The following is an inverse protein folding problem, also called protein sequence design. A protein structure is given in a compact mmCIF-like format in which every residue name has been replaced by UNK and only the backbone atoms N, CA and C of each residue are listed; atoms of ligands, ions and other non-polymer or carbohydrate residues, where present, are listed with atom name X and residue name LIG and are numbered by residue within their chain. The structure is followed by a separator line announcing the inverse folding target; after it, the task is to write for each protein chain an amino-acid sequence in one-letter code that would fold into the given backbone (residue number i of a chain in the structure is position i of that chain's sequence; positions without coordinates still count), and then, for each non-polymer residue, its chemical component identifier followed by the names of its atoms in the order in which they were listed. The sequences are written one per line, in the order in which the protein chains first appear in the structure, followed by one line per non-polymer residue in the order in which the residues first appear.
data_IF_800215468598
#
_entry.id   IF_800215468598
#
_cell.length_a   1.000
_cell.length_b   1.000
_cell.length_c   1.000
_cell.angle_alpha   90.00
_cell.angle_beta   90.00
_cell.angle_gamma   90.00
#
_symmetry.space_group_name_H-M   'P 1'
#
loop_
_entity.id
_entity.type
_entity.pdbx_description
1 polymer ?
#
# COMPACT_ATOMS: atom_id res chain seq x y z
N UNK A 1 -5.73 -9.71 14.19
CA UNK A 1 -6.56 -8.92 14.75
C UNK A 1 -6.35 -7.86 15.23
N UNK A 2 -5.93 -6.44 14.41
CA UNK A 2 -5.41 -5.37 15.13
C UNK A 2 -5.71 -4.90 15.89
N UNK A 3 -4.93 -3.87 17.14
CA UNK A 3 -5.06 -3.59 18.35
C UNK A 3 -4.36 -2.29 18.10
N UNK A 4 -5.24 -1.12 18.41
CA UNK A 4 -4.88 0.32 19.21
C UNK A 4 -3.84 0.38 19.51
N UNK A 5 -2.48 0.86 19.20
CA UNK A 5 -1.06 1.14 20.42
C UNK A 5 -0.98 2.50 20.74
N UNK A 6 -1.09 3.52 19.48
CA UNK A 6 -0.72 4.49 20.25
C UNK A 6 -1.72 5.47 19.07
N UNK A 7 -2.27 6.63 19.41
CA UNK A 7 -2.92 7.60 18.65
C UNK A 7 -2.66 9.11 19.35
N UNK A 8 -2.40 9.83 17.83
CA UNK A 8 -1.79 11.26 18.12
C UNK A 8 -2.40 12.35 17.48
N UNK A 9 -2.34 13.24 17.87
CA UNK A 9 -2.88 14.52 16.51
C UNK A 9 -1.80 15.19 16.46
N UNK A 10 -2.45 15.83 14.94
CA UNK A 10 -1.04 16.30 14.04
C UNK A 10 -1.85 17.50 13.92
N UNK A 11 -1.92 18.64 14.71
CA UNK A 11 -2.67 19.69 14.28
C UNK A 11 -2.07 20.61 13.26
N UNK A 12 -0.30 20.89 12.32
CA UNK A 12 -0.07 21.43 11.68
C UNK A 12 -0.83 20.59 9.94
N UNK A 13 -1.01 19.37 10.31
CA UNK A 13 -1.97 18.51 9.17
C UNK A 13 -3.23 18.98 9.54
N UNK A 14 -4.16 18.92 10.08
CA UNK A 14 -5.23 18.87 11.01
C UNK A 14 -5.47 17.10 10.46
N UNK A 15 -4.75 16.53 11.06
CA UNK A 15 -4.89 14.63 10.83
C UNK A 15 -5.06 14.30 12.45
N UNK A 16 -5.51 13.03 11.93
CA UNK A 16 -5.40 12.24 13.73
C UNK A 16 -5.12 10.95 13.35
N UNK A 17 -3.70 10.70 13.94
CA UNK A 17 -2.79 9.33 13.47
C UNK A 17 -3.34 8.10 14.63
N UNK A 18 -3.29 7.39 14.08
CA UNK A 18 -3.45 5.92 15.14
C UNK A 18 -3.01 5.17 14.15
N UNK A 19 -2.18 4.08 15.29
CA UNK A 19 -1.40 2.81 15.04
C UNK A 19 -1.80 1.84 15.38
N UNK A 20 -2.12 0.82 14.62
CA UNK A 20 -2.44 -0.37 15.28
C UNK A 20 -1.30 -1.35 14.73
N UNK A 21 -1.51 -2.46 15.94
CA UNK A 21 -0.28 -3.74 15.49
C UNK A 21 -1.08 -5.27 15.55
N UNK A 22 -0.61 -5.55 14.55
CA UNK A 22 -1.51 -7.43 14.72
C UNK A 22 -1.18 -8.11 15.36
N UNK A 23 -1.52 -8.88 16.62
CA UNK A 23 -0.66 -9.34 17.51
C UNK A 23 -0.32 -11.14 16.56
N UNK A 24 -0.86 -11.41 15.38
CA UNK A 24 -0.28 -12.48 14.96
C UNK A 24 1.10 -12.56 14.04
N UNK A 25 0.88 -11.44 13.42
CA UNK A 25 1.88 -11.43 11.95
C UNK A 25 2.69 -10.35 12.27
N UNK A 26 2.44 -9.26 13.41
CA UNK A 26 3.01 -8.27 14.12
C UNK A 26 3.46 -7.28 12.95
N UNK A 27 2.38 -7.36 11.87
CA UNK A 27 1.89 -6.35 10.81
C UNK A 27 1.74 -5.19 11.87
N UNK A 28 2.07 -3.76 11.21
CA UNK A 28 1.50 -2.48 11.38
C UNK A 28 1.02 -1.83 10.69
N UNK A 29 -0.30 -1.69 10.97
CA UNK A 29 -1.33 -0.58 9.90
C UNK A 29 -1.28 0.73 10.74
N UNK A 30 -0.75 2.31 9.95
CA UNK A 30 -1.23 3.45 10.26
C UNK A 30 -2.34 4.06 9.27
N UNK A 31 -2.88 4.68 10.06
CA UNK A 31 -4.12 4.84 9.58
C UNK A 31 -4.18 6.69 10.31
N UNK A 32 -4.57 7.31 9.13
CA UNK A 32 -4.57 8.64 9.14
C UNK A 32 -6.26 9.35 9.04
N UNK A 33 -7.01 10.22 9.76
CA UNK A 33 -8.09 10.08 9.70
C UNK A 33 -7.81 11.91 9.80
N UNK A 34 -8.49 12.37 8.71
CA UNK A 34 -9.01 13.71 7.60
C UNK A 34 -9.84 13.97 7.34
N UNK A 35 -10.19 15.03 7.07
CA UNK A 35 -11.61 15.87 6.66
C UNK A 35 -11.21 15.50 4.87
N UNK A 36 -10.19 15.59 4.55
CA UNK A 36 -10.14 15.65 3.34
C UNK A 36 -10.47 14.42 2.19
N UNK A 37 -11.56 14.71 1.27
CA UNK A 37 -12.19 13.79 0.44
C UNK A 37 -10.99 12.69 -0.93
N UNK A 38 -9.40 13.16 -0.79
CA UNK A 38 -9.03 12.12 -1.27
C UNK A 38 -8.24 11.10 -0.57
N UNK A 39 -8.56 9.98 -0.91
CA UNK A 39 -8.18 8.59 0.12
C UNK A 39 -7.26 7.80 -0.70
N UNK A 40 -6.04 7.74 -0.13
CA UNK A 40 -4.86 7.10 -0.02
C UNK A 40 -4.47 5.68 0.91
N UNK A 41 -4.57 5.12 -0.01
CA UNK A 41 -3.96 3.44 0.25
C UNK A 41 -3.01 2.81 0.13
N UNK A 42 -1.81 2.62 0.85
CA UNK A 42 -0.21 2.04 0.68
C UNK A 42 0.22 1.02 1.12
N UNK A 43 0.64 -0.09 1.05
CA UNK A 43 1.37 -1.16 1.61
C UNK A 43 2.05 -1.26 1.33
N UNK A 44 3.59 -0.94 2.53
CA UNK A 44 4.98 -1.19 1.88
C UNK A 44 5.54 -2.77 2.53
N UNK A 45 6.54 -3.56 2.08
CA UNK A 45 7.04 -4.51 2.83
C UNK A 45 8.79 -4.37 2.98
N UNK A 46 9.02 -4.50 4.00
CA UNK A 46 10.59 -4.33 4.35
C UNK A 46 11.48 -5.37 3.06
N UNK A 47 12.19 -5.27 2.61
CA UNK A 47 12.96 -6.47 1.67
C UNK A 47 14.46 -5.38 1.68
N UNK A 48 15.38 -5.80 2.47
CA UNK A 48 16.69 -5.76 2.43
C UNK A 48 17.00 -7.12 1.32
N UNK A 49 18.02 -6.38 0.41
CA UNK A 49 18.19 -7.13 -0.63
C UNK A 49 19.56 -7.88 0.14
N UNK A 50 19.81 -9.04 -0.12
CA UNK A 50 21.35 -9.64 0.44
C UNK A 50 22.34 -10.16 -1.32
N UNK A 51 21.80 -9.95 -2.40
CA UNK A 51 22.49 -10.16 -3.54
C UNK A 51 22.26 -8.59 -4.84
N UNK A 52 22.41 -8.87 -5.83
CA UNK A 52 21.87 -7.93 -6.99
C UNK A 52 21.10 -8.72 -7.90
N UNK A 53 20.43 -9.70 -7.32
CA UNK A 53 19.37 -10.42 -8.77
C UNK A 53 18.28 -9.62 -8.58
N UNK A 54 17.89 -8.79 -8.31
CA UNK A 54 16.76 -8.04 -8.13
C UNK A 54 15.60 -8.74 -7.73
N UNK A 55 15.22 -9.53 -6.78
CA UNK A 55 14.07 -10.42 -6.64
C UNK A 55 12.79 -9.77 -6.02
N UNK A 56 13.52 -8.82 -5.39
CA UNK A 56 12.26 -7.91 -4.75
C UNK A 56 11.21 -7.34 -6.07
N UNK A 57 12.45 -6.73 -6.68
CA UNK A 57 11.61 -6.23 -8.15
C UNK A 57 10.85 -6.78 -9.35
N UNK A 58 11.38 -8.10 -9.12
CA UNK A 58 10.66 -9.58 -9.87
C UNK A 58 9.85 -9.60 -9.66
N UNK A 59 9.70 -9.85 -7.93
CA UNK A 59 8.25 -10.13 -7.05
C UNK A 59 7.13 -9.21 -7.21
N UNK A 60 7.42 -7.79 -7.22
CA UNK A 60 6.90 -6.69 -7.65
C UNK A 60 5.71 -6.52 -8.91
N UNK A 61 6.54 -6.91 -9.75
CA UNK A 61 6.22 -7.13 -11.16
C UNK A 61 5.09 -8.25 -10.96
N UNK A 62 5.57 -9.13 -10.72
CA UNK A 62 5.00 -10.78 -11.00
C UNK A 62 3.20 -10.49 -10.40
N UNK A 63 3.47 -10.06 -8.98
CA UNK A 63 2.48 -9.91 -8.01
C UNK A 63 1.44 -9.02 -8.58
N UNK A 64 1.57 -8.18 -9.69
CA UNK A 64 0.88 -7.35 -10.44
C UNK A 64 0.26 -7.70 -11.64
N UNK A 65 0.95 -9.36 -12.12
CA UNK A 65 0.25 -9.63 -12.67
C UNK A 65 -0.80 -10.47 -12.83
N UNK A 66 -1.71 -10.61 -12.04
CA UNK A 66 -2.92 -11.39 -11.59
C UNK A 66 -2.91 -11.99 -9.75
N UNK A 67 -4.11 -12.85 -9.79
CA UNK A 67 -4.21 -13.69 -8.98
C UNK A 67 -5.25 -14.32 -8.87
N UNK A 68 -5.27 -15.17 -7.95
CA UNK A 68 -6.03 -16.71 -7.60
C UNK A 68 -7.72 -16.65 -7.68
N UNK A 69 -7.94 -14.80 -6.84
CA UNK A 69 -8.97 -14.36 -6.79
C UNK A 69 -10.00 -13.62 -7.76
N UNK A 70 -8.68 -13.21 -8.84
CA UNK A 70 -8.91 -12.58 -9.94
C UNK A 70 -7.88 -12.98 -11.37
N UNK A 71 -8.09 -13.83 -12.00
CA UNK A 71 -7.12 -14.71 -12.88
C UNK A 71 -7.45 -14.39 -13.91
N UNK A 72 -6.98 -12.74 -13.94
CA UNK A 72 -7.21 -11.82 -15.16
C UNK A 72 -5.12 -11.73 -15.84
N UNK A 73 -5.16 -12.01 -16.87
CA UNK A 73 -3.52 -11.25 -17.15
C UNK A 73 -3.51 -10.00 -17.26
N UNK A 74 -2.73 -9.82 -16.80
CA UNK A 74 -1.96 -8.36 -16.23
C UNK A 74 -3.04 -7.11 -15.55
N UNK A 75 -4.25 -7.67 -14.73
CA UNK A 75 -4.63 -6.89 -14.45
C UNK A 75 -4.88 -5.01 -13.77
N UNK A 76 -3.24 -4.88 -13.64
CA UNK A 76 -2.33 -3.79 -13.13
C UNK A 76 -2.76 -3.12 -14.03
N UNK A 77 -2.50 -3.20 -15.32
CA UNK A 77 -2.60 -2.19 -16.60
C UNK A 77 -4.03 -1.57 -17.26
N UNK A 78 -4.70 -3.28 -17.05
CA UNK A 78 -5.90 -2.86 -17.67
C UNK A 78 -7.11 -1.73 -16.78
N UNK A 79 -6.59 -1.85 -15.13
CA UNK A 79 -6.81 -1.07 -14.29
C UNK A 79 -6.94 0.35 -14.37
N UNK A 80 -5.57 0.41 -14.50
CA UNK A 80 -4.84 1.71 -14.92
C UNK A 80 -5.49 2.66 -16.41
N UNK A 81 -6.08 1.58 -17.38
CA UNK A 81 -6.04 2.69 -18.57
C UNK A 81 -7.57 3.13 -18.27
N UNK A 82 -8.34 2.31 -17.03
CA UNK A 82 -9.74 2.03 -17.31
C UNK A 82 -10.36 3.41 -15.90
N UNK A 83 -9.58 3.35 -15.03
CA UNK A 83 -9.78 4.21 -13.99
C UNK A 83 -9.59 6.38 -14.26
N UNK A 84 -10.43 6.73 -14.21
CA UNK A 84 -10.31 8.26 -14.34
C UNK A 84 -10.46 8.73 -13.07
N UNK A 85 -10.46 8.24 -12.17
CA UNK A 85 -10.37 8.95 -10.40
C UNK A 85 -9.40 8.40 -9.58
N UNK A 86 -8.95 7.31 -9.83
CA UNK A 86 -7.83 6.39 -8.90
C UNK A 86 -6.33 6.46 -9.42
N UNK A 87 -5.86 6.40 -9.11
CA UNK A 87 -4.09 6.88 -9.60
C UNK A 87 -3.61 5.35 -8.78
N UNK A 88 -3.02 4.86 -9.46
CA UNK A 88 -2.24 2.91 -8.60
C UNK A 88 -1.59 3.17 -8.91
N UNK A 89 0.14 2.88 -8.07
CA UNK A 89 1.34 2.64 -8.82
C UNK A 89 2.44 1.44 -7.46
N UNK A 90 3.04 0.97 -8.05
CA UNK A 90 3.91 0.12 -7.19
C UNK A 90 5.21 0.41 -7.79
N UNK A 91 6.53 0.26 -7.10
CA UNK A 91 7.54 0.28 -7.26
C UNK A 91 8.47 -0.09 -5.91
N UNK A 92 9.72 -0.28 -6.22
CA UNK A 92 11.01 -1.19 -5.54
C UNK A 92 12.51 -0.24 -5.08
N UNK A 93 12.31 0.24 -4.08
CA UNK A 93 13.63 1.14 -3.56
C UNK A 93 14.18 0.31 -3.42
N UNK A 94 15.61 0.47 -2.57
CA UNK A 94 16.89 -0.44 -1.42
C UNK A 94 16.68 -1.30 -0.69
N UNK A 95 15.27 -0.66 0.10
CA UNK A 95 15.36 -1.46 1.26
C UNK A 95 13.50 -1.60 1.45
N UNK A 96 12.72 -1.17 0.18
CA UNK A 96 11.09 -1.36 0.47
C UNK A 96 10.51 -1.79 -0.96
N UNK A 97 9.62 -2.62 -0.80
CA UNK A 97 8.70 -2.78 -1.68
C UNK A 97 7.42 -2.09 -1.89
N UNK A 98 6.80 -1.18 -2.19
CA UNK A 98 5.82 -0.47 -1.85
C UNK A 98 4.52 -0.78 -3.08
N UNK A 99 3.05 -0.73 -2.54
CA UNK A 99 2.00 -0.60 -3.56
C UNK A 99 0.90 0.12 -3.18
N UNK A 100 0.92 1.36 -3.98
CA UNK A 100 -0.03 2.07 -3.51
C UNK A 100 -0.94 2.65 -4.55
N UNK A 101 -2.19 2.64 -3.81
CA UNK A 101 -3.11 3.23 -4.65
C UNK A 101 -4.15 4.42 -3.69
N UNK A 102 -4.30 5.19 -4.85
CA UNK A 102 -5.64 6.63 -4.11
C UNK A 102 -6.39 6.51 -5.11
N UNK A 103 -7.93 6.50 -4.41
CA UNK A 103 -8.76 6.40 -4.71
C UNK A 103 -10.15 7.82 -4.24
N UNK A 104 -10.56 8.35 -5.22
CA UNK A 104 -11.87 8.98 -5.27
C UNK A 104 -12.90 8.52 -4.80
N UNK A 105 -13.92 9.07 -3.68
CA UNK A 105 -15.17 8.62 -3.62
C UNK A 105 -15.72 8.75 -4.73
N UNK A 106 -16.79 7.88 -5.02
CA UNK A 106 -17.72 8.64 -6.09
C UNK A 106 -18.74 9.15 -5.56
#
# INVERSE_FOLDING_TARGET
MFNLIEEKQIPLLDVKAKLFKDSKFNCQHLHFESENDEKVFMVAFKTVPEDSTGIAHILEHTALCGSKKYPVRDPFFMMLRRSLNTFMNAFTSSCLLYTSGAADDP
#
